data_IF_249082779974
#
_entry.id   IF_249082779974
#
_cell.length_a   1.000
_cell.length_b   1.000
_cell.length_c   1.000
_cell.angle_alpha   90.00
_cell.angle_beta   90.00
_cell.angle_gamma   90.00
#
_symmetry.space_group_name_H-M   'P 1'
#
loop_
_entity.id
_entity.type
_entity.pdbx_description
1 polymer ?
#
# COMPACT_ATOMS: atom_id res chain seq x y z
N UNK A 1 -14.10 16.49 2.64
CA UNK A 1 -13.39 15.96 4.85
C UNK A 1 -14.44 15.32 4.68
N UNK A 2 -15.84 15.94 4.98
CA UNK A 2 -16.65 15.52 5.86
C UNK A 2 -16.86 13.86 5.33
N UNK A 3 -17.15 13.12 4.02
CA UNK A 3 -17.75 11.92 3.94
C UNK A 3 -16.81 11.09 4.33
N UNK A 4 -15.03 11.40 4.32
CA UNK A 4 -14.19 10.95 4.55
C UNK A 4 -13.97 10.35 6.27
N UNK A 5 -14.70 11.64 6.91
CA UNK A 5 -14.77 10.83 8.73
C UNK A 5 -16.22 10.16 8.54
N UNK A 6 -16.83 9.74 7.96
CA UNK A 6 -17.76 8.93 8.05
C UNK A 6 -17.23 7.68 8.58
N UNK A 7 -16.47 7.34 7.88
CA UNK A 7 -15.50 5.64 7.94
C UNK A 7 -14.95 5.93 8.96
N UNK A 8 -14.24 6.67 9.19
CA UNK A 8 -13.54 6.81 11.22
C UNK A 8 -14.80 6.78 12.49
N UNK A 9 -15.68 7.49 11.85
CA UNK A 9 -16.94 7.19 13.12
C UNK A 9 -17.55 5.92 12.88
N UNK A 10 -17.45 5.08 11.83
CA UNK A 10 -18.33 3.97 11.69
C UNK A 10 -16.95 3.20 12.39
N UNK A 11 -15.75 3.27 12.13
CA UNK A 11 -14.59 2.18 13.15
C UNK A 11 -14.99 2.57 14.40
N UNK A 12 -14.31 3.82 15.00
CA UNK A 12 -15.05 4.02 16.15
C UNK A 12 -16.04 3.37 16.88
N UNK A 13 -17.03 3.64 15.67
CA UNK A 13 -18.64 2.95 16.20
C UNK A 13 -18.69 1.10 16.69
N UNK A 14 -17.55 0.56 15.63
CA UNK A 14 -17.05 -0.95 15.52
C UNK A 14 -16.71 -1.10 16.62
N UNK A 15 -15.44 -0.51 16.89
CA UNK A 15 -14.36 -0.75 17.89
C UNK A 15 -15.15 -0.70 19.52
N UNK A 16 -16.11 -0.25 19.89
CA UNK A 16 -17.08 0.13 20.90
C UNK A 16 -18.14 -0.84 20.58
N UNK A 17 -18.92 -1.03 19.87
CA UNK A 17 -19.85 -2.74 19.50
C UNK A 17 -18.92 -4.08 20.13
N UNK A 18 -17.95 -4.39 19.33
CA UNK A 18 -16.86 -5.23 19.83
C UNK A 18 -16.25 -4.95 21.30
N UNK A 19 -16.97 -4.31 22.32
CA UNK A 19 -15.98 -3.78 23.55
C UNK A 19 -14.94 -4.82 23.52
N UNK A 20 -14.09 -3.84 23.00
CA UNK A 20 -12.75 -4.41 23.12
C UNK A 20 -11.87 -4.40 24.71
N UNK A 21 -11.54 -5.12 24.75
CA UNK A 21 -10.47 -5.46 26.06
C UNK A 21 -9.16 -5.05 26.06
N UNK A 22 -8.64 -5.33 26.74
CA UNK A 22 -6.84 -4.87 26.46
C UNK A 22 -6.20 -6.06 26.63
N UNK A 23 -6.45 -7.11 25.55
CA UNK A 23 -5.47 -8.16 25.32
C UNK A 23 -5.15 -8.20 23.66
N UNK A 24 -3.92 -9.32 23.84
CA UNK A 24 -3.62 -9.87 22.54
C UNK A 24 -4.74 -9.99 20.77
N UNK A 25 -6.17 -10.18 21.31
CA UNK A 25 -7.03 -10.56 19.99
C UNK A 25 -7.66 -8.84 19.82
N UNK A 26 -7.40 -8.02 20.84
CA UNK A 26 -7.82 -6.50 20.39
C UNK A 26 -7.18 -5.96 19.91
N UNK A 27 -5.77 -5.98 19.38
CA UNK A 27 -4.85 -5.65 18.50
C UNK A 27 -5.39 -6.24 17.30
N UNK A 28 -5.95 -7.66 17.07
CA UNK A 28 -5.97 -8.08 15.80
C UNK A 28 -7.42 -7.46 15.30
N UNK A 29 -8.28 -7.28 16.22
CA UNK A 29 -9.61 -6.87 16.02
C UNK A 29 -9.54 -5.75 15.18
N UNK A 30 -8.90 -4.59 16.43
CA UNK A 30 -8.45 -3.37 16.06
C UNK A 30 -7.96 -2.76 13.92
N UNK A 31 -7.21 -3.88 13.81
CA UNK A 31 -6.31 -4.28 12.85
C UNK A 31 -7.05 -4.61 11.58
N UNK A 32 -8.12 -5.39 11.74
CA UNK A 32 -8.63 -6.02 11.20
C UNK A 32 -9.65 -4.96 11.18
N UNK A 33 -10.46 -4.64 11.87
CA UNK A 33 -11.79 -3.46 11.57
C UNK A 33 -11.34 -2.36 10.94
N UNK A 34 -10.02 -1.79 11.35
CA UNK A 34 -9.12 -0.79 10.79
C UNK A 34 -9.18 -1.33 8.82
N UNK A 35 -8.41 -2.40 8.80
CA UNK A 35 -8.22 -2.54 7.18
C UNK A 35 -9.42 -2.52 6.30
N UNK A 36 -10.63 -3.08 6.81
CA UNK A 36 -11.67 -3.06 6.31
C UNK A 36 -12.28 -2.06 5.86
N UNK A 37 -12.40 -0.90 7.20
CA UNK A 37 -12.99 0.31 6.64
C UNK A 37 -12.37 0.87 5.52
N UNK A 38 -10.81 0.75 5.83
CA UNK A 38 -9.71 1.62 4.17
C UNK A 38 -9.88 0.98 3.32
N UNK A 39 -10.71 -0.52 3.37
CA UNK A 39 -10.74 -1.44 1.84
C UNK A 39 -11.95 -0.56 1.55
N UNK A 40 -13.52 -0.39 2.52
CA UNK A 40 -14.28 0.11 2.37
C UNK A 40 -14.14 1.81 1.44
N UNK A 41 -13.36 2.32 2.26
CA UNK A 41 -12.88 3.68 1.83
C UNK A 41 -12.64 3.80 0.15
N UNK A 42 -11.57 3.22 -0.13
CA UNK A 42 -10.73 2.98 -1.43
C UNK A 42 -11.77 2.07 -2.01
N UNK A 43 -13.08 1.36 -2.35
CA UNK A 43 -13.45 0.93 -2.89
C UNK A 43 -15.20 1.47 -3.74
N UNK A 44 -16.09 2.31 -2.35
CA UNK A 44 -16.65 2.95 -2.58
C UNK A 44 -16.61 4.29 -2.95
N UNK A 45 -17.43 4.92 -3.68
CA UNK A 45 -17.64 6.69 -4.20
C UNK A 45 -16.41 6.62 -5.00
N UNK A 46 -16.33 5.45 -6.13
CA UNK A 46 -14.64 5.80 -7.24
C UNK A 46 -13.68 5.36 -6.89
N UNK A 47 -13.67 4.91 -5.61
CA UNK A 47 -12.42 4.64 -5.05
C UNK A 47 -11.16 5.42 -4.87
N UNK A 48 -10.78 5.58 -3.22
CA UNK A 48 -9.96 6.80 -2.87
C UNK A 48 -8.71 6.00 -2.10
N UNK A 49 -8.09 5.18 -2.89
CA UNK A 49 -7.14 4.48 -1.80
C UNK A 49 -5.79 5.08 -1.43
N UNK A 50 -5.84 6.38 -1.71
CA UNK A 50 -4.69 7.17 -1.47
C UNK A 50 -4.49 6.86 0.13
N UNK A 51 -3.20 7.31 0.87
CA UNK A 51 -3.16 7.33 2.08
C UNK A 51 -3.64 5.90 3.12
N UNK A 52 -3.10 4.90 2.32
CA UNK A 52 -3.15 3.57 3.07
C UNK A 52 -1.66 3.44 4.24
N UNK A 53 -1.81 3.17 5.15
CA UNK A 53 -1.03 2.96 6.14
C UNK A 53 0.54 2.23 5.80
N UNK A 54 0.00 1.65 4.41
CA UNK A 54 1.02 0.62 3.86
C UNK A 54 2.24 1.21 3.31
N UNK A 55 1.61 2.10 2.95
CA UNK A 55 2.72 3.31 1.62
C UNK A 55 3.37 4.39 2.71
N UNK A 56 4.01 4.32 4.24
CA UNK A 56 4.74 4.26 4.99
C UNK A 56 5.85 3.41 4.42
N UNK A 57 5.78 2.58 4.06
CA UNK A 57 7.17 1.72 3.57
C UNK A 57 7.64 1.65 1.88
N UNK A 58 7.05 2.68 1.33
CA UNK A 58 6.89 2.97 -0.08
C UNK A 58 9.21 3.08 -0.30
N UNK A 59 9.15 3.54 0.75
CA UNK A 59 11.01 4.05 0.76
C UNK A 59 12.11 2.94 1.05
N UNK A 60 11.03 1.42 1.44
CA UNK A 60 11.83 0.24 1.68
C UNK A 60 11.13 -0.94 0.66
N UNK A 61 11.98 -0.67 -0.61
CA UNK A 61 11.69 -1.54 -1.53
C UNK A 61 11.11 -3.34 -1.19
N UNK A 62 12.34 -3.78 -0.37
CA UNK A 62 12.65 -5.17 -0.34
C UNK A 62 10.96 -5.65 0.36
N UNK A 63 11.09 -4.88 1.67
CA UNK A 63 9.88 -4.69 2.36
C UNK A 63 8.25 -4.81 1.33
N UNK A 64 8.04 -3.99 0.44
CA UNK A 64 7.18 -4.20 -0.86
C UNK A 64 7.23 -5.13 -1.19
N UNK A 65 8.22 -6.14 -2.02
CA UNK A 65 8.44 -7.10 -2.89
C UNK A 65 7.18 -8.03 -2.49
N UNK A 66 6.45 -8.27 -1.40
CA UNK A 66 5.58 -9.33 -0.74
C UNK A 66 4.07 -8.92 -0.96
N UNK A 67 4.15 -7.27 -1.64
CA UNK A 67 2.74 -7.12 -2.40
C UNK A 67 2.80 -7.81 -3.45
N UNK A 68 3.46 -8.18 -4.68
CA UNK A 68 3.30 -9.76 -5.56
C UNK A 68 2.62 -10.75 -5.06
N UNK A 69 2.85 -10.97 -3.56
CA UNK A 69 1.75 -12.22 -3.43
C UNK A 69 0.69 -11.92 -2.78
N UNK A 70 0.64 -11.17 -1.56
CA UNK A 70 -0.66 -10.79 -0.48
C UNK A 70 -1.21 -9.40 -1.15
N UNK A 71 -1.36 -8.76 -2.05
CA UNK A 71 -1.35 -7.72 -2.32
C UNK A 71 -1.74 -6.18 -1.34
N UNK A 72 -2.27 -5.11 -1.80
CA UNK A 72 -2.34 -4.01 -1.04
C UNK A 72 -2.73 -3.88 0.25
N UNK A 73 -4.42 -4.51 0.36
CA UNK A 73 -4.70 -4.35 1.81
C UNK A 73 -4.11 -5.03 2.47
N UNK A 74 -3.93 -6.47 2.21
CA UNK A 74 -3.31 -7.80 2.94
C UNK A 74 -1.75 -7.23 3.41
N UNK A 75 -1.67 -6.21 2.69
CA UNK A 75 0.03 -5.34 3.48
C UNK A 75 -0.46 -4.31 4.43
N UNK A 76 -1.70 -3.51 3.74
CA UNK A 76 -1.73 -2.87 5.06
C UNK A 76 -2.41 -3.37 6.44
N UNK A 77 -3.18 -4.35 6.35
CA UNK A 77 -3.43 -5.18 7.65
C UNK A 77 -2.26 -5.52 8.19
N UNK A 78 -1.23 -6.25 7.56
CA UNK A 78 -0.07 -6.45 8.44
C UNK A 78 0.96 -5.44 8.94
N UNK A 79 0.98 -3.95 8.18
CA UNK A 79 1.26 -3.03 8.77
C UNK A 79 0.93 -2.17 9.96
N UNK A 80 -0.60 -2.42 9.72
CA UNK A 80 -1.27 -1.45 10.86
C UNK A 80 -1.37 -2.38 12.24
N UNK A 81 -1.32 -3.87 12.17
CA UNK A 81 -0.99 -5.23 13.21
C UNK A 81 0.46 -4.65 13.60
N UNK A 82 1.39 -4.77 13.07
CA UNK A 82 2.75 -4.02 13.66
C UNK A 82 3.17 -2.82 14.05
N UNK A 83 2.72 -1.97 13.81
CA UNK A 83 2.17 -0.45 14.24
C UNK A 83 1.60 -0.63 15.79
N UNK A 84 0.77 -1.24 15.71
CA UNK A 84 -0.03 -1.25 17.04
C UNK A 84 0.33 -2.23 18.24
N UNK A 85 0.76 -2.95 17.47
CA UNK A 85 1.73 -4.23 18.28
C UNK A 85 2.75 -3.76 19.44
N UNK A 86 3.64 -2.38 19.43
CA UNK A 86 4.25 -2.06 20.67
C UNK A 86 2.91 -1.93 22.16
N UNK A 87 1.58 -1.39 21.93
CA UNK A 87 0.69 -1.60 23.00
C UNK A 87 0.60 -2.30 23.69
N UNK A 88 1.74 -3.89 23.35
CA UNK A 88 1.21 -5.37 24.02
C UNK A 88 1.89 -4.87 25.24
N UNK A 89 3.21 -4.12 25.39
CA UNK A 89 3.69 -3.88 26.58
C UNK A 89 2.65 -3.12 28.11
N UNK A 90 1.97 -2.53 27.71
CA UNK A 90 0.79 -2.17 28.68
C UNK A 90 -0.28 -3.26 28.87
N UNK A 91 -0.33 -4.84 28.10
CA UNK A 91 -0.74 -5.32 28.29
C UNK A 91 -0.89 -6.48 29.95
N UNK A 92 -1.83 -7.01 30.98
CA UNK A 92 -1.82 -7.54 32.01
C UNK A 92 -1.96 -9.08 31.22
N UNK A 93 -0.46 -9.63 30.27
CA UNK A 93 -0.18 -10.85 29.79
C UNK A 93 1.77 -11.94 30.41
N UNK A 94 0.99 -12.44 30.57
CA UNK A 94 2.75 -13.15 30.87
C UNK A 94 3.89 -12.67 30.07
N UNK A 95 5.18 -12.31 30.86
CA UNK A 95 6.29 -11.82 30.33
C UNK A 95 6.67 -12.87 28.90
N UNK A 96 6.31 -13.93 29.18
CA UNK A 96 6.79 -14.96 27.86
C UNK A 96 6.04 -14.83 27.08
N UNK A 97 4.72 -14.51 26.98
CA UNK A 97 3.85 -14.41 25.73
C UNK A 97 3.78 -13.29 25.06
N UNK A 98 4.40 -12.11 25.83
CA UNK A 98 4.59 -10.81 25.46
C UNK A 98 5.75 -11.13 24.35
N UNK A 99 7.21 -11.74 24.84
CA UNK A 99 8.43 -12.05 24.03
C UNK A 99 7.94 -12.96 22.82
N UNK A 100 7.22 -13.88 23.13
CA UNK A 100 6.75 -14.69 22.08
C UNK A 100 6.24 -13.87 20.54
N UNK A 101 5.32 -12.97 21.46
CA UNK A 101 4.57 -12.49 20.25
C UNK A 101 5.39 -11.32 19.59
N UNK A 102 6.10 -11.08 20.60
CA UNK A 102 7.35 -9.63 20.04
C UNK A 102 7.99 -10.74 19.27
N UNK A 103 8.62 -11.45 19.34
CA UNK A 103 9.64 -12.58 18.47
C UNK A 103 9.56 -12.80 17.20
N UNK A 104 7.87 -13.46 17.41
CA UNK A 104 7.50 -13.82 16.17
C UNK A 104 7.22 -12.92 14.86
N UNK A 105 6.77 -11.71 15.72
CA UNK A 105 7.01 -10.51 14.81
C UNK A 105 8.01 -10.05 14.23
N UNK A 106 8.85 -9.74 15.10
CA UNK A 106 10.51 -9.80 14.23
C UNK A 106 10.66 -10.40 12.88
N UNK A 107 10.37 -11.60 13.26
CA UNK A 107 10.85 -13.04 12.66
C UNK A 107 9.99 -12.72 11.39
N UNK A 108 9.16 -12.90 11.62
CA UNK A 108 7.84 -12.23 10.20
C UNK A 108 8.55 -11.07 8.92
N UNK A 109 8.90 -9.99 10.05
CA UNK A 109 9.65 -8.62 9.01
C UNK A 109 10.87 -9.54 8.60
N UNK A 110 11.79 -9.84 9.30
CA UNK A 110 13.05 -10.28 8.72
C UNK A 110 12.87 -11.37 7.64
N UNK A 111 11.80 -12.06 7.44
CA UNK A 111 11.68 -13.41 6.22
C UNK A 111 11.06 -12.04 5.68
N UNK A 112 9.86 -11.59 5.89
CA UNK A 112 9.72 -10.32 4.53
C UNK A 112 10.67 -9.79 3.74
N UNK A 113 11.52 -9.13 4.78
CA UNK A 113 12.58 -8.01 4.34
C UNK A 113 14.05 -9.27 3.28
N UNK A 114 13.93 -10.28 3.78
CA UNK A 114 14.92 -11.06 3.41
C UNK A 114 14.41 -12.02 1.58
N UNK A 115 13.16 -11.70 1.89
CA UNK A 115 12.42 -12.48 0.49
C UNK A 115 12.28 -11.15 -0.27
N UNK A 116 12.22 -10.17 -0.10
CA UNK A 116 12.33 -8.78 -0.83
C UNK A 116 13.81 -8.55 -1.40
N UNK A 117 14.37 -9.17 -0.82
CA UNK A 117 16.54 -8.75 -0.84
C UNK A 117 16.11 -9.39 -2.06
N UNK A 118 16.40 -11.50 -1.87
CA UNK A 118 16.45 -12.03 -2.28
C UNK A 118 15.53 -11.73 -4.19
N UNK A 119 14.46 -11.84 -4.31
CA UNK A 119 13.35 -11.09 -5.37
C UNK A 119 13.77 -10.11 -6.41
N UNK A 120 14.42 -8.83 -5.28
CA UNK A 120 15.01 -7.31 -6.17
C UNK A 120 16.46 -8.22 -7.06
N UNK A 121 17.19 -8.57 -6.31
CA UNK A 121 18.59 -9.30 -6.66
C UNK A 121 17.83 -10.39 -7.99
N UNK A 122 17.02 -11.38 -7.97
CA UNK A 122 16.76 -12.13 -9.34
C UNK A 122 16.44 -11.46 -10.11
N UNK A 123 15.41 -10.18 -10.25
CA UNK A 123 15.11 -9.25 -10.94
C UNK A 123 16.68 -8.36 -11.39
N UNK A 124 17.55 -8.12 -10.79
CA UNK A 124 18.69 -7.42 -11.06
C UNK A 124 19.52 -8.32 -12.18
N UNK A 125 19.56 -9.78 -11.89
CA UNK A 125 20.83 -10.25 -12.43
C UNK A 125 19.76 -10.87 -13.70
N UNK A 126 18.56 -10.76 -13.69
CA UNK A 126 17.75 -11.06 -15.07
C UNK A 126 17.59 -9.92 -15.99
N UNK A 127 17.80 -8.93 -15.52
CA UNK A 127 17.83 -8.02 -16.55
C UNK A 127 19.13 -7.84 -17.58
N UNK A 128 20.24 -7.76 -16.48
CA UNK A 128 21.55 -7.83 -16.98
C UNK A 128 21.78 -8.84 -18.01
N UNK A 129 20.87 -10.04 -18.63
CA UNK A 129 21.11 -10.96 -19.65
C UNK A 129 20.46 -10.59 -20.63
N UNK A 130 19.21 -9.80 -20.27
CA UNK A 130 17.81 -9.62 -21.29
C UNK A 130 18.18 -8.68 -22.32
N UNK A 131 18.49 -8.39 -23.72
CA UNK A 131 18.88 -6.87 -24.22
C UNK A 131 16.88 -6.74 -24.55
N UNK A 132 16.86 -5.53 -23.65
CA UNK A 132 15.66 -5.24 -23.97
C UNK A 132 15.15 -4.71 -25.09
N UNK A 133 13.80 -4.04 -25.97
CA UNK A 133 13.98 -3.26 -27.04
C UNK A 133 13.66 -1.84 -26.36
N UNK A 134 14.31 -1.04 -27.05
CA UNK A 134 14.78 0.50 -26.63
C UNK A 134 13.09 0.90 -26.94
N UNK A 135 12.21 1.13 -25.14
CA UNK A 135 10.89 1.97 -25.25
C UNK A 135 11.20 3.36 -24.90
N UNK A 136 10.48 4.23 -26.28
CA UNK A 136 10.44 5.43 -25.88
C UNK A 136 8.98 6.21 -24.99
N UNK A 137 8.82 6.57 -23.91
CA UNK A 137 7.83 6.95 -23.48
C UNK A 137 7.86 8.25 -23.39
N UNK A 138 7.30 8.61 -24.48
CA UNK A 138 6.23 10.19 -24.94
C UNK A 138 5.06 11.01 -23.58
N UNK A 139 6.01 11.74 -23.14
CA UNK A 139 4.51 12.47 -22.35
C UNK A 139 4.44 13.81 -22.61
N UNK A 140 3.38 13.84 -23.90
CA UNK A 140 3.08 14.67 -24.01
C UNK A 140 2.73 16.28 -22.53
N UNK A 141 3.59 16.75 -22.52
CA UNK A 141 2.84 18.16 -21.41
C UNK A 141 1.35 18.88 -22.24
N UNK A 142 0.67 18.16 -22.01
CA UNK A 142 -0.90 18.65 -22.39
C UNK A 142 -1.39 19.26 -21.52
N UNK A 143 -1.62 20.83 -21.46
CA UNK A 143 -2.45 21.39 -20.41
C UNK A 143 -3.68 20.71 -19.92
N UNK A 144 -3.92 20.36 -18.76
CA UNK A 144 -5.75 20.34 -18.69
C UNK A 144 -6.38 21.33 -18.81
N UNK A 145 -6.30 22.20 -19.48
CA UNK A 145 -7.63 23.10 -19.58
C UNK A 145 -7.63 23.31 -21.27
N UNK A 146 -6.86 22.34 -21.79
CA UNK A 146 -7.16 21.89 -23.25
C UNK A 146 -8.73 20.89 -23.14
N UNK A 147 -8.57 20.12 -22.29
CA UNK A 147 -9.55 19.29 -22.42
C UNK A 147 -11.01 19.76 -22.13
N UNK A 148 -10.97 21.31 -21.65
CA UNK A 148 -12.43 21.84 -21.64
C UNK A 148 -12.58 22.87 -22.79
N UNK A 149 -11.67 22.88 -23.53
CA UNK A 149 -11.65 24.07 -24.81
C UNK A 149 -12.00 23.08 -26.07
N UNK A 150 -12.98 22.60 -27.15
CA UNK A 150 -13.20 22.16 -27.94
C UNK A 150 -11.65 22.31 -29.12
N UNK A 151 -10.53 21.85 -28.82
CA UNK A 151 -9.56 21.79 -29.95
C UNK A 151 -9.85 20.62 -30.39
N UNK A 152 -9.41 20.79 -32.02
CA UNK A 152 -9.65 19.00 -32.72
C UNK A 152 -8.91 17.78 -32.35
N UNK A 153 -9.56 17.12 -31.94
CA UNK A 153 -8.64 15.53 -31.59
C UNK A 153 -7.52 15.52 -32.77
N UNK A 154 -7.92 15.66 -34.26
CA UNK A 154 -6.53 15.16 -34.77
C UNK A 154 -5.46 16.57 -34.91
N UNK A 155 -5.46 17.42 -34.22
CA UNK A 155 -4.25 18.59 -34.04
C UNK A 155 -3.72 17.77 -32.39
N UNK A 156 -4.01 17.12 -32.05
CA UNK A 156 -3.60 16.51 -30.63
C UNK A 156 -2.58 15.03 -31.11
N UNK A 157 -3.57 13.92 -32.03
CA UNK A 157 -3.23 13.14 -32.07
C UNK A 157 -1.65 13.18 -33.52
N UNK A 158 -1.76 14.52 -34.24
CA UNK A 158 -0.35 14.94 -35.25
C UNK A 158 0.60 15.44 -33.78
N UNK A 159 0.25 15.97 -32.82
CA UNK A 159 1.28 16.37 -32.32
C UNK A 159 2.07 15.43 -31.36
N UNK A 160 1.08 14.30 -30.97
CA UNK A 160 1.38 12.98 -30.70
C UNK A 160 2.98 12.12 -31.14
N UNK A 161 2.12 12.44 -32.81
CA UNK A 161 2.88 11.19 -33.51
C UNK A 161 4.12 12.29 -34.01
N UNK A 162 4.69 13.29 -33.80
CA UNK A 162 5.62 14.07 -34.11
C UNK A 162 7.17 13.83 -32.92
N UNK A 163 6.31 13.86 -31.84
CA UNK A 163 6.81 13.80 -30.75
C UNK A 163 6.60 11.80 -30.13
N UNK A 164 6.55 11.36 -30.89
CA UNK A 164 6.76 10.09 -30.65
C UNK A 164 8.03 9.37 -31.92
N UNK A 165 7.98 9.69 -32.84
CA UNK A 165 8.79 9.55 -33.71
C UNK A 165 10.46 9.59 -33.31
N UNK A 166 11.10 8.32 -33.58
CA UNK A 166 12.34 8.12 -33.19
C UNK A 166 13.42 9.30 -33.92
N UNK A 167 14.28 9.78 -32.73
CA UNK A 167 15.18 10.55 -32.81
C UNK A 167 16.17 9.57 -33.31
N UNK A 168 16.88 9.95 -34.80
CA UNK A 168 17.95 9.78 -35.26
C UNK A 168 19.40 9.55 -34.97
#
# INVERSE_FOLDING_TARGET
>A
PFLLSIFYGLFSYLLKFFKIKLNFISILTFSVTFSIIEYLRGSIFGGFPWNLISFSLVNFLSSLQILSFIGTYSLNLLVITFYTLPIIIFFKIKRSEKFIILFSTILILSLNVYYGYNKIDQVENTKKKIIYPSIKLVSPKFNIERFFINEPVEDKINELFEISYPLD
#
